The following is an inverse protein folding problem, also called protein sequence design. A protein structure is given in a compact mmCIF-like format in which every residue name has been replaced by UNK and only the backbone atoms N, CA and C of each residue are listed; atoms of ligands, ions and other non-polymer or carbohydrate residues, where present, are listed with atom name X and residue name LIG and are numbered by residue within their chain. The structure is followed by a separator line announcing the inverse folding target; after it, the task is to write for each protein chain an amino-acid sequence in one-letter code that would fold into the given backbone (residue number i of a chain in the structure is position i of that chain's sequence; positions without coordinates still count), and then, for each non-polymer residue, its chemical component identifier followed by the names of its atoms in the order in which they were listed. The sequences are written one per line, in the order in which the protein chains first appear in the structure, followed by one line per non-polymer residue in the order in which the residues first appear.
data_IF_108256489627
#
_entry.id   IF_108256489627
#
_cell.length_a   1.000
_cell.length_b   1.000
_cell.length_c   1.000
_cell.angle_alpha   90.00
_cell.angle_beta   90.00
_cell.angle_gamma   90.00
#
_symmetry.space_group_name_H-M   'P 1'
#
loop_
_entity.id
_entity.type
_entity.pdbx_description
1 polymer ?
#
# COMPACT_ATOMS: atom_id res chain seq x y z
N UNK A 1 43.23 -56.23 -16.87
CA UNK A 1 43.27 -54.96 -17.59
C UNK A 1 42.64 -54.00 -16.46
N UNK A 2 43.45 -53.09 -15.96
CA UNK A 2 43.03 -52.47 -14.56
C UNK A 2 43.25 -50.95 -14.73
N UNK A 3 42.03 -50.32 -14.33
CA UNK A 3 42.10 -48.79 -14.15
C UNK A 3 42.37 -48.39 -12.60
N UNK A 4 43.13 -47.42 -12.49
CA UNK A 4 43.19 -47.47 -11.08
C UNK A 4 42.38 -45.82 -11.03
N UNK A 5 41.42 -45.71 -9.80
CA UNK A 5 40.92 -44.49 -9.54
C UNK A 5 41.40 -43.96 -8.96
N UNK A 6 42.50 -42.50 -8.99
CA UNK A 6 43.17 -41.60 -8.24
C UNK A 6 41.94 -40.93 -7.38
N UNK A 7 42.04 -40.95 -6.17
CA UNK A 7 41.01 -40.19 -5.37
C UNK A 7 41.96 -39.05 -4.87
N UNK A 8 41.68 -37.62 -5.32
CA UNK A 8 42.43 -36.50 -4.99
C UNK A 8 41.66 -35.98 -3.32
N UNK A 9 42.56 -36.13 -2.20
CA UNK A 9 41.88 -35.59 -1.22
C UNK A 9 42.14 -34.33 -1.25
N UNK A 10 41.36 -33.01 -1.23
CA UNK A 10 41.29 -31.57 -1.36
C UNK A 10 41.49 -31.64 0.35
N UNK A 11 42.47 -31.19 1.03
CA UNK A 11 42.47 -30.49 2.50
C UNK A 11 42.31 -29.13 2.36
N UNK A 12 40.82 -28.87 2.85
CA UNK A 12 40.52 -27.57 3.24
C UNK A 12 40.85 -26.65 4.15
N UNK A 13 42.52 -26.22 4.32
CA UNK A 13 42.92 -25.06 5.45
C UNK A 13 41.47 -24.13 5.77
N UNK A 14 41.01 -24.45 6.68
CA UNK A 14 40.59 -22.81 7.31
C UNK A 14 41.16 -22.48 8.44
N UNK A 15 41.37 -21.35 7.79
CA UNK A 15 41.96 -20.18 8.28
C UNK A 15 40.73 -19.21 8.97
N UNK A 16 40.94 -19.30 10.45
CA UNK A 16 39.78 -18.30 11.18
C UNK A 16 40.43 -16.97 11.41
N UNK A 17 40.32 -15.98 10.41
CA UNK A 17 40.55 -14.90 10.62
C UNK A 17 39.16 -14.10 11.59
N UNK A 18 39.28 -13.84 13.00
CA UNK A 18 38.17 -13.38 13.60
C UNK A 18 38.91 -12.03 13.31
N UNK A 19 38.11 -11.17 12.35
CA UNK A 19 37.77 -9.88 12.67
C UNK A 19 37.08 -8.70 13.32
N UNK A 20 36.55 -8.89 14.25
CA UNK A 20 36.09 -8.35 15.09
C UNK A 20 35.30 -6.43 14.46
N UNK A 21 34.76 -6.07 14.08
CA UNK A 21 34.50 -5.32 13.61
C UNK A 21 33.09 -5.15 14.01
N UNK A 22 32.94 -4.08 15.04
CA UNK A 22 31.23 -3.36 16.11
C UNK A 22 31.24 -2.36 14.83
N UNK A 23 30.62 -3.19 13.89
CA UNK A 23 29.80 -2.19 12.86
C UNK A 23 28.44 -2.20 13.60
N UNK A 24 28.03 -1.10 14.50
CA UNK A 24 26.45 -0.66 14.98
C UNK A 24 25.73 -0.94 13.51
N UNK A 25 24.83 -1.91 14.38
CA UNK A 25 22.97 -2.14 13.54
C UNK A 25 22.34 -0.58 13.56
N UNK A 26 22.90 0.12 12.72
CA UNK A 26 22.27 1.58 12.29
C UNK A 26 19.81 0.64 11.78
N UNK A 27 19.28 0.91 12.91
CA UNK A 27 17.97 0.64 12.18
C UNK A 27 17.93 1.31 11.46
N UNK A 28 16.86 0.65 9.93
CA UNK A 28 16.82 1.66 8.95
C UNK A 28 15.69 2.50 9.68
N UNK A 29 15.71 3.96 9.02
CA UNK A 29 15.39 5.19 9.61
C UNK A 29 13.55 4.45 9.48
N UNK A 30 12.77 4.63 10.70
CA UNK A 30 11.53 4.84 10.90
C UNK A 30 11.17 5.95 9.62
N UNK A 31 10.31 6.22 9.14
CA UNK A 31 9.87 6.85 8.58
C UNK A 31 8.76 7.63 9.23
N UNK A 32 8.74 8.30 10.95
CA UNK A 32 8.34 9.04 11.53
C UNK A 32 7.82 10.32 11.13
N UNK A 33 6.41 9.85 10.16
CA UNK A 33 5.72 11.10 9.88
C UNK A 33 5.23 11.34 11.16
N UNK A 34 5.36 12.60 11.91
CA UNK A 34 4.59 13.57 12.97
C UNK A 34 5.21 14.26 13.10
N UNK A 35 4.41 15.54 12.42
CA UNK A 35 4.65 16.67 12.86
C UNK A 35 3.57 17.62 12.03
N UNK A 36 2.32 17.94 12.42
CA UNK A 36 1.33 18.55 12.03
C UNK A 36 1.94 20.05 12.46
N UNK A 37 1.73 21.09 12.34
CA UNK A 37 2.10 22.57 12.16
C UNK A 37 0.93 22.45 13.04
N UNK A 38 1.48 23.25 14.23
CA UNK A 38 0.17 24.11 15.46
C UNK A 38 -0.62 24.74 15.03
N UNK A 39 -2.10 24.87 15.11
CA UNK A 39 -3.24 25.28 14.22
C UNK A 39 -3.14 26.50 15.28
N UNK A 40 -3.00 28.16 14.37
CA UNK A 40 -2.69 29.38 14.95
C UNK A 40 -4.45 29.71 15.57
N UNK A 41 -5.21 29.95 16.48
CA UNK A 41 -6.24 30.31 16.98
C UNK A 41 -6.41 31.37 16.77
N UNK A 42 -7.54 31.27 15.83
CA UNK A 42 -8.16 32.77 15.48
C UNK A 42 -9.01 33.42 16.55
N UNK A 43 -8.72 34.58 17.11
CA UNK A 43 -9.43 35.42 18.20
C UNK A 43 -10.60 35.67 17.32
N UNK A 44 -12.11 35.44 17.99
CA UNK A 44 -13.05 35.78 17.44
C UNK A 44 -13.38 37.32 17.35
N UNK A 45 -13.96 37.61 16.95
CA UNK A 45 -14.83 39.48 16.83
C UNK A 45 -16.17 39.24 17.44
N UNK A 46 -16.54 40.50 18.45
CA UNK A 46 -17.69 39.90 19.28
C UNK A 46 -18.60 40.01 18.47
N UNK A 47 -19.99 40.04 18.71
CA UNK A 47 -21.36 39.58 17.95
C UNK A 47 -21.87 40.87 17.73
N UNK A 48 -21.77 41.09 16.52
CA UNK A 48 -23.17 42.91 16.35
C UNK A 48 -23.72 42.42 15.78
N UNK A 49 -25.13 42.50 16.23
CA UNK A 49 -26.92 42.66 15.64
C UNK A 49 -27.14 43.28 14.03
N UNK A 50 -27.10 42.17 12.83
CA UNK A 50 -27.06 42.63 11.84
C UNK A 50 -28.29 41.36 10.99
N UNK A 51 -29.60 41.58 10.83
CA UNK A 51 -30.50 41.53 10.16
C UNK A 51 -29.98 40.22 9.28
N UNK A 52 -30.82 38.92 9.35
CA UNK A 52 -30.36 38.53 8.25
C UNK A 52 -31.06 38.67 7.02
N UNK A 53 -30.46 38.86 5.66
CA UNK A 53 -31.19 38.51 4.36
C UNK A 53 -31.31 37.11 4.33
N UNK A 54 -32.49 36.79 3.66
CA UNK A 54 -33.06 35.56 3.30
C UNK A 54 -32.02 34.76 2.11
N UNK A 55 -31.76 33.84 3.31
CA UNK A 55 -30.60 32.62 2.53
C UNK A 55 -31.26 31.87 1.29
N UNK A 56 -30.65 32.46 -0.01
CA UNK A 56 -30.44 31.45 -0.86
C UNK A 56 -30.02 30.51 -0.58
N UNK A 57 -31.10 29.87 -0.83
CA UNK A 57 -30.46 28.18 -1.27
C UNK A 57 -29.95 28.14 -2.34
N UNK A 58 -28.27 28.38 -2.22
CA UNK A 58 -27.30 28.08 -2.73
C UNK A 58 -27.73 26.06 -3.70
N UNK A 59 -28.12 26.34 -4.45
CA UNK A 59 -28.45 24.68 -4.44
C UNK A 59 -27.21 23.73 -4.47
N UNK A 60 -27.44 22.91 -3.94
CA UNK A 60 -26.60 21.47 -3.02
C UNK A 60 -26.10 20.86 -4.82
N UNK A 61 -24.53 21.34 -5.35
CA UNK A 61 -24.03 20.65 -6.29
C UNK A 61 -24.51 19.11 -6.29
N UNK A 62 -24.95 18.86 -7.38
CA UNK A 62 -25.88 17.83 -8.09
C UNK A 62 -24.57 16.73 -7.70
N UNK A 63 -25.23 15.52 -7.03
CA UNK A 63 -24.26 14.50 -6.66
C UNK A 63 -24.24 13.84 -8.01
N UNK A 64 -22.43 13.48 -8.45
CA UNK A 64 -22.63 12.15 -8.93
C UNK A 64 -23.60 11.27 -9.26
N UNK A 65 -24.17 10.76 -10.15
CA UNK A 65 -25.19 9.66 -10.06
C UNK A 65 -24.91 8.61 -9.51
N UNK A 66 -23.35 8.40 -9.16
CA UNK A 66 -23.19 6.91 -8.88
C UNK A 66 -21.95 7.02 -7.28
N UNK A 67 -22.65 7.95 -6.69
CA UNK A 67 -22.33 8.58 -5.52
C UNK A 67 -22.72 8.13 -4.52
N UNK A 68 -23.77 6.68 -4.48
CA UNK A 68 -24.15 5.89 -3.73
C UNK A 68 -23.51 4.74 -2.76
N UNK A 69 -23.37 4.46 -1.54
CA UNK A 69 -22.25 3.59 -0.77
C UNK A 69 -22.13 2.75 -1.74
N UNK A 70 -23.20 1.31 -2.31
CA UNK A 70 -22.42 0.66 -2.77
C UNK A 70 -21.71 0.80 -4.31
N UNK A 71 -22.20 2.22 -4.98
CA UNK A 71 -21.14 1.94 -6.23
C UNK A 71 -19.83 2.53 -5.85
N UNK A 72 -19.63 3.43 -4.95
CA UNK A 72 -18.40 3.34 -4.49
C UNK A 72 -17.82 2.38 -3.26
N UNK A 73 -18.12 1.06 -2.70
CA UNK A 73 -17.76 -0.28 -2.82
C UNK A 73 -17.32 -0.75 -3.87
N UNK A 74 -18.66 -0.86 -5.01
CA UNK A 74 -17.54 -1.79 -5.93
C UNK A 74 -16.82 -0.95 -7.11
N UNK A 75 -16.61 0.07 -7.02
CA UNK A 75 -15.63 1.00 -7.58
C UNK A 75 -13.64 0.62 -6.83
N UNK A 76 -14.31 0.67 -5.29
CA UNK A 76 -13.17 0.34 -4.25
C UNK A 76 -12.69 -1.11 -5.17
N UNK A 77 -13.81 -2.33 -5.12
CA UNK A 77 -13.37 -3.51 -5.46
C UNK A 77 -12.39 -3.58 -6.80
N UNK A 78 -12.74 -2.55 -7.90
CA UNK A 78 -12.35 -2.74 -8.70
C UNK A 78 -10.95 -2.17 -9.14
N UNK A 79 -10.66 -1.16 -7.99
CA UNK A 79 -9.23 -0.50 -7.85
C UNK A 79 -8.63 -1.19 -7.31
N UNK A 80 -8.68 -1.85 -5.99
CA UNK A 80 -7.99 -2.96 -5.54
C UNK A 80 -7.80 -3.88 -5.81
N UNK A 81 -8.27 -4.78 -6.60
CA UNK A 81 -7.63 -5.70 -7.52
C UNK A 81 -6.85 -5.28 -8.48
N UNK A 82 -6.95 -3.97 -9.39
CA UNK A 82 -6.21 -3.36 -10.51
C UNK A 82 -4.61 -2.73 -9.14
N UNK A 83 -4.67 -2.67 -7.92
CA UNK A 83 -3.63 -2.64 -6.92
C UNK A 83 -3.11 -3.41 -6.47
N UNK A 84 -3.50 -4.85 -6.35
CA UNK A 84 -3.09 -6.22 -6.05
C UNK A 84 -1.87 -6.91 -7.52
N UNK A 85 -3.20 -6.28 -8.58
CA UNK A 85 -2.18 -6.99 -9.80
C UNK A 85 -0.74 -6.52 -10.40
N UNK A 86 -0.77 -4.79 -9.63
CA UNK A 86 0.51 -3.93 -10.14
C UNK A 86 1.84 -4.92 -9.22
N UNK A 87 1.41 -5.34 -8.38
CA UNK A 87 2.63 -6.05 -7.65
C UNK A 87 2.74 -7.50 -8.22
N UNK A 88 1.86 -7.97 -8.97
CA UNK A 88 2.10 -9.29 -9.67
C UNK A 88 2.90 -8.80 -11.19
N UNK A 89 2.72 -7.37 -11.23
CA UNK A 89 3.41 -7.23 -12.73
C UNK A 89 4.32 -5.63 -12.33
N UNK A 90 5.19 -5.38 -11.71
CA UNK A 90 5.45 -4.03 -11.36
C UNK A 90 5.57 -3.07 -12.45
N UNK A 91 6.75 -3.78 -12.89
CA UNK A 91 6.78 -3.11 -14.19
C UNK A 91 6.24 -2.43 -15.52
N UNK A 92 5.01 -2.93 -15.62
CA UNK A 92 4.02 -3.25 -16.48
C UNK A 92 2.92 -2.57 -15.58
N UNK A 93 2.19 -1.82 -14.86
CA UNK A 93 1.61 -1.48 -13.68
C UNK A 93 1.54 0.15 -14.38
N UNK A 94 0.20 0.70 -14.83
CA UNK A 94 -0.17 1.74 -15.02
C UNK A 94 -1.20 2.50 -14.30
N UNK A 95 -0.61 2.99 -13.08
CA UNK A 95 -0.79 3.81 -11.76
C UNK A 95 -2.27 4.43 -12.11
N UNK A 96 -2.06 5.40 -13.22
CA UNK A 96 -2.90 6.32 -13.94
C UNK A 96 -4.13 6.07 -13.88
N UNK A 97 -4.42 4.73 -14.22
CA UNK A 97 -5.54 4.72 -14.62
C UNK A 97 -6.74 4.13 -13.54
N UNK A 98 -6.04 4.37 -11.99
CA UNK A 98 -6.64 4.01 -11.13
C UNK A 98 -6.26 4.81 -9.82
N UNK A 99 -5.48 5.81 -9.73
CA UNK A 99 -5.04 7.04 -8.53
C UNK A 99 -5.36 8.22 -9.66
N UNK A 100 -5.92 9.22 -8.37
CA UNK A 100 -6.59 10.26 -8.84
C UNK A 100 -5.38 11.19 -9.32
N UNK A 101 -5.45 12.11 -10.34
CA UNK A 101 -4.17 12.96 -10.34
C UNK A 101 -3.71 13.72 -9.22
N UNK A 102 -2.13 14.17 -9.14
CA UNK A 102 -1.59 15.01 -7.78
C UNK A 102 -1.54 14.12 -6.76
N UNK A 103 -2.38 12.76 -6.81
CA UNK A 103 -2.67 12.64 -5.37
C UNK A 103 -1.24 11.92 -4.51
N UNK A 104 -1.57 11.98 -3.40
CA UNK A 104 -0.32 11.43 -2.76
C UNK A 104 0.29 9.65 -2.68
N UNK A 105 -0.92 8.94 -2.81
CA UNK A 105 -1.04 7.52 -3.21
C UNK A 105 -0.31 7.79 -4.68
N UNK A 106 -0.15 8.30 -5.54
CA UNK A 106 -0.22 8.29 -6.97
C UNK A 106 1.02 7.84 -6.46
N UNK A 107 1.88 9.05 -5.87
CA UNK A 107 3.44 9.30 -5.73
C UNK A 107 4.24 8.20 -4.91
N UNK A 108 3.87 7.91 -3.58
CA UNK A 108 3.82 6.37 -2.87
C UNK A 108 3.68 5.39 -3.56
N UNK A 109 2.77 4.88 -4.61
CA UNK A 109 2.51 3.92 -5.46
C UNK A 109 3.68 3.73 -6.31
N UNK A 110 4.06 4.51 -6.89
CA UNK A 110 4.74 4.82 -8.23
C UNK A 110 6.50 4.64 -7.43
N UNK A 111 6.86 4.87 -6.12
CA UNK A 111 8.32 4.70 -5.65
C UNK A 111 7.97 3.60 -4.98
N UNK A 112 7.25 2.72 -4.45
CA UNK A 112 7.20 1.54 -4.32
C UNK A 112 7.19 0.72 -5.37
N UNK A 113 6.16 1.01 -6.33
CA UNK A 113 6.72 -0.06 -7.65
C UNK A 113 7.46 -0.28 -7.97
N UNK A 114 8.54 1.10 -8.35
CA UNK A 114 9.85 1.61 -8.91
C UNK A 114 10.38 0.29 -8.39
N UNK A 115 10.92 1.03 -6.69
CA UNK A 115 11.49 -0.06 -5.60
C UNK A 115 11.11 -1.94 -6.29
N UNK A 116 9.63 -2.54 -6.51
CA UNK A 116 9.69 -3.42 -6.66
C UNK A 116 9.81 -4.15 -7.80
N UNK A 117 9.86 -3.21 -9.43
CA UNK A 117 10.71 -3.70 -10.09
C UNK A 117 12.03 -3.51 -10.03
N UNK A 118 12.86 -2.68 -9.91
CA UNK A 118 14.13 -2.42 -9.98
C UNK A 118 14.85 -3.70 -9.15
N UNK A 119 14.26 -4.37 -7.97
CA UNK A 119 14.73 -5.39 -7.24
C UNK A 119 14.33 -6.71 -7.69
N UNK A 120 13.36 -6.58 -8.85
CA UNK A 120 12.91 -7.83 -9.58
C UNK A 120 11.82 -8.44 -8.34
N UNK A 121 11.11 -8.18 -7.60
CA UNK A 121 10.24 -8.14 -6.20
C UNK A 121 8.56 -8.53 -7.59
N UNK A 122 7.85 -9.46 -6.90
CA UNK A 122 6.68 -9.68 -7.73
C UNK A 122 5.88 -10.62 -6.79
N UNK A 123 4.71 -10.39 -6.56
CA UNK A 123 3.97 -11.71 -6.46
C UNK A 123 2.88 -12.21 -7.40
N UNK A 124 2.44 -13.64 -6.60
CA UNK A 124 2.18 -14.39 -8.18
C UNK A 124 0.76 -14.53 -7.48
N UNK A 125 -0.52 -14.78 -8.71
CA UNK A 125 -1.69 -14.86 -8.16
C UNK A 125 -2.02 -16.17 -7.43
N UNK A 126 -1.20 -17.05 -7.58
CA UNK A 126 -2.18 -18.20 -7.00
C UNK A 126 -1.08 -18.39 -5.11
N UNK A 127 -0.13 -17.55 -4.53
CA UNK A 127 0.51 -17.71 -3.66
C UNK A 127 -0.20 -16.73 -2.95
N UNK A 128 -0.98 -17.10 -1.92
CA UNK A 128 -1.95 -16.08 -0.53
C UNK A 128 -2.46 -14.75 -1.84
N UNK A 129 -3.18 -14.26 -0.92
CA UNK A 129 -4.17 -13.44 -1.47
C UNK A 129 -3.98 -11.88 -0.76
N UNK A 130 -5.00 -11.11 -0.89
CA UNK A 130 -5.64 -10.32 -0.11
C UNK A 130 -7.06 -9.98 0.16
N UNK A 131 -7.59 -10.37 1.26
CA UNK A 131 -8.68 -10.69 1.62
C UNK A 131 -9.49 -9.10 2.61
N UNK A 132 -9.96 -8.67 2.18
CA UNK A 132 -11.18 -7.41 2.89
C UNK A 132 -12.25 -7.61 3.29
N UNK A 133 -12.75 -6.35 3.85
CA UNK A 133 -13.79 -6.07 4.17
C UNK A 133 -14.17 -5.07 4.66
N UNK A 134 -15.52 -4.72 4.29
CA UNK A 134 -15.43 -3.20 5.06
C UNK A 134 -15.89 -2.93 6.09
N UNK A 135 -15.50 -1.35 7.34
CA UNK A 135 -15.85 -1.39 8.31
C UNK A 135 -16.82 -0.02 8.33
N UNK A 136 -15.92 0.84 7.55
CA UNK A 136 -16.62 2.06 7.77
C UNK A 136 -16.84 2.78 5.95
N UNK A 137 -18.03 3.51 5.69
CA UNK A 137 -17.73 4.25 4.62
C UNK A 137 -18.32 5.46 4.89
N UNK A 138 -17.93 6.81 4.64
CA UNK A 138 -18.10 8.17 4.98
C UNK A 138 -17.80 9.39 4.08
N UNK A 139 -18.88 9.94 3.38
CA UNK A 139 -18.46 10.83 2.13
C UNK A 139 -17.93 12.25 2.83
N UNK A 140 -17.19 12.86 2.49
CA UNK A 140 -16.29 13.92 3.33
C UNK A 140 -17.02 14.95 2.69
N UNK A 141 -16.80 14.48 1.40
CA UNK A 141 -17.36 15.96 0.63
C UNK A 141 -18.12 15.23 -0.67
N UNK A 142 -18.95 16.23 -1.71
CA UNK A 142 -19.63 15.55 -2.95
C UNK A 142 -18.34 14.79 -3.67
N UNK A 143 -17.30 14.72 -3.73
CA UNK A 143 -16.45 14.40 -4.72
C UNK A 143 -15.26 13.61 -3.75
N UNK A 144 -15.69 13.43 -2.52
CA UNK A 144 -14.40 12.51 -1.65
C UNK A 144 -15.33 11.83 -0.77
N UNK A 145 -14.54 10.53 -0.67
CA UNK A 145 -15.08 9.17 0.22
C UNK A 145 -14.06 8.53 1.09
N UNK A 146 -14.08 8.03 2.40
CA UNK A 146 -13.28 8.20 3.29
C UNK A 146 -13.89 6.35 3.56
N UNK A 147 -13.27 5.22 3.22
CA UNK A 147 -13.11 4.25 3.51
C UNK A 147 -12.23 3.14 4.80
N UNK A 148 -12.70 2.54 5.56
CA UNK A 148 -12.04 2.20 6.64
C UNK A 148 -12.02 0.42 6.30
N UNK A 149 -11.27 -0.19 6.42
CA UNK A 149 -11.18 -1.15 5.89
C UNK A 149 -9.88 -2.42 6.79
N UNK A 150 -10.78 -3.31 6.82
CA UNK A 150 -9.90 -4.67 7.37
C UNK A 150 -9.35 -5.37 6.72
N UNK A 151 -7.96 -5.23 6.27
CA UNK A 151 -7.30 -6.15 5.31
C UNK A 151 -6.63 -7.51 6.01
N UNK A 152 -6.77 -8.64 5.20
CA UNK A 152 -5.67 -9.76 5.64
C UNK A 152 -5.23 -10.02 4.33
N UNK A 153 -3.41 -9.95 4.74
CA UNK A 153 -2.60 -9.73 3.69
C UNK A 153 -1.85 -11.23 4.18
N UNK A 154 -1.89 -12.39 2.78
CA UNK A 154 -1.66 -13.76 2.96
C UNK A 154 -0.98 -13.69 1.16
N UNK A 155 -0.14 -12.91 1.21
CA UNK A 155 0.56 -13.02 -0.47
C UNK A 155 2.07 -13.07 -0.07
N UNK A 156 2.94 -13.81 -0.87
CA UNK A 156 4.26 -14.06 -0.84
C UNK A 156 4.58 -13.56 -1.59
N UNK A 157 5.67 -12.35 -1.49
CA UNK A 157 7.09 -11.77 -2.01
C UNK A 157 7.74 -12.47 -2.72
N UNK A 158 8.28 -12.51 -3.96
CA UNK A 158 9.49 -13.57 -4.07
C UNK A 158 10.62 -12.41 -5.15
N UNK A 159 11.55 -12.79 -4.81
CA UNK A 159 12.65 -12.45 -5.74
C UNK A 159 12.79 -13.04 -7.22
N UNK A 160 12.36 -12.44 -8.16
CA UNK A 160 12.41 -13.30 -9.48
C UNK A 160 13.86 -12.88 -9.99
N UNK A 161 14.96 -12.47 -9.69
CA UNK A 161 16.06 -12.41 -10.50
C UNK A 161 16.82 -13.69 -10.80
N UNK A 162 16.25 -14.98 -10.03
CA UNK A 162 16.86 -16.24 -10.28
C UNK A 162 15.74 -17.16 -11.34
N UNK A 163 14.48 -16.50 -11.17
CA UNK A 163 13.35 -17.40 -12.12
C UNK A 163 13.37 -17.87 -13.23
N UNK A 164 14.75 -17.45 -14.15
CA UNK A 164 14.79 -18.37 -15.23
C UNK A 164 16.29 -19.59 -15.27
N UNK A 165 16.56 -20.03 -13.76
CA UNK A 165 17.64 -20.62 -13.61
C UNK A 165 16.81 -21.97 -12.65
N UNK A 166 17.38 -22.41 -12.16
CA UNK A 166 17.02 -24.11 -11.58
C UNK A 166 16.11 -23.58 -10.03
N UNK A 167 16.85 -22.69 -9.67
CA UNK A 167 16.72 -22.28 -8.50
C UNK A 167 15.25 -21.74 -8.33
N UNK A 168 14.33 -20.76 -9.56
CA UNK A 168 13.33 -20.22 -9.87
C UNK A 168 13.16 -19.31 -9.01
N UNK A 169 12.03 -18.50 -8.38
CA UNK A 169 11.72 -17.42 -7.61
C UNK A 169 11.74 -18.19 -6.18
N UNK A 170 12.31 -17.07 -5.71
CA UNK A 170 13.33 -17.20 -4.31
C UNK A 170 12.04 -16.46 -3.18
N UNK A 171 11.54 -17.06 -2.46
CA UNK A 171 10.56 -16.44 -0.88
C UNK A 171 11.23 -14.97 -0.54
N UNK A 172 11.35 -13.56 -0.92
CA UNK A 172 11.90 -12.72 -0.27
C UNK A 172 10.97 -12.19 0.79
N UNK A 173 9.81 -12.21 0.91
CA UNK A 173 8.70 -12.16 2.35
C UNK A 173 7.18 -13.25 2.27
N UNK A 174 6.90 -13.52 3.07
CA UNK A 174 5.62 -14.31 3.47
C UNK A 174 5.26 -13.94 4.82
N UNK A 175 5.69 -12.98 5.45
CA UNK A 175 4.79 -12.33 6.72
C UNK A 175 3.32 -11.62 6.05
N UNK A 176 2.64 -13.02 6.98
CA UNK A 176 0.87 -12.72 7.09
C UNK A 176 0.51 -11.34 7.63
N UNK A 177 -0.02 -10.43 7.45
CA UNK A 177 -0.54 -9.16 7.75
C UNK A 177 -1.80 -9.14 8.12
N UNK A 178 -1.97 -8.40 9.13
CA UNK A 178 -3.53 -7.88 9.61
C UNK A 178 -3.89 -6.68 9.28
N UNK A 179 -4.28 -5.51 9.04
CA UNK A 179 -4.05 -4.49 8.75
C UNK A 179 -5.81 -3.77 8.46
N UNK A 180 -5.77 -2.48 9.64
CA UNK A 180 -7.20 -1.57 9.45
C UNK A 180 -6.38 -0.55 8.53
N UNK A 181 -7.20 0.11 7.40
CA UNK A 181 -6.45 0.83 6.41
C UNK A 181 -7.73 1.96 6.67
N UNK A 182 -6.71 3.27 6.27
CA UNK A 182 -7.70 4.05 6.06
C UNK A 182 -7.47 4.52 4.64
N UNK A 183 -8.64 4.65 3.27
CA UNK A 183 -8.57 5.07 2.31
C UNK A 183 -9.37 6.36 1.83
N UNK A 184 -8.95 6.85 1.23
CA UNK A 184 -9.44 8.15 0.73
C UNK A 184 -9.89 7.92 -0.85
N UNK A 185 -10.97 7.75 -1.55
CA UNK A 185 -11.25 8.08 -3.23
C UNK A 185 -11.62 9.53 -3.42
N UNK A 186 -11.09 9.98 -4.35
CA UNK A 186 -11.45 11.40 -5.26
C UNK A 186 -12.27 10.53 -6.12
N UNK A 187 -13.44 12.11 -6.81
CA UNK A 187 -14.34 10.91 -7.76
C UNK A 187 -14.25 12.22 -8.88
N UNK A 188 -13.21 11.53 -10.10
CA UNK A 188 -12.23 12.48 -11.19
C UNK A 188 -13.46 12.20 -12.37
N UNK A 189 -14.08 13.18 -12.73
CA UNK A 189 -14.73 13.18 -14.26
C UNK A 189 -15.47 11.74 -13.62
N UNK A 190 -15.96 11.60 -13.01
CA UNK A 190 -17.33 10.63 -12.31
C UNK A 190 -16.94 9.07 -12.53
N UNK A 191 -15.80 9.03 -11.98
CA UNK A 191 -14.88 8.00 -11.68
C UNK A 191 -14.13 7.90 -10.40
N UNK A 192 -14.05 7.20 -9.48
CA UNK A 192 -13.60 7.07 -7.89
C UNK A 192 -12.27 6.53 -8.35
N UNK A 193 -11.23 7.09 -7.94
CA UNK A 193 -10.07 6.99 -8.06
C UNK A 193 -9.16 6.91 -6.85
N UNK A 194 -8.28 6.13 -6.94
CA UNK A 194 -7.95 6.35 -5.42
C UNK A 194 -6.94 7.79 -5.00
N UNK A 195 -7.37 8.47 -3.94
CA UNK A 195 -6.31 9.57 -3.18
C UNK A 195 -5.45 9.16 -2.22
N UNK A 196 -5.88 8.51 -1.09
CA UNK A 196 -4.63 8.47 -0.54
C UNK A 196 -4.60 7.16 0.08
N UNK A 197 -3.87 6.17 0.87
CA UNK A 197 -4.25 4.96 1.94
C UNK A 197 -3.58 5.76 2.77
N UNK A 198 -3.95 4.95 4.18
CA UNK A 198 -3.39 5.34 5.08
C UNK A 198 -3.36 3.45 6.13
N UNK A 199 -2.11 3.43 6.65
CA UNK A 199 -2.59 2.26 7.53
C UNK A 199 -2.35 2.63 9.16
N UNK A 200 -3.89 2.47 9.72
CA UNK A 200 -4.06 2.95 11.43
C UNK A 200 -3.69 1.66 12.81
N UNK A 201 -3.48 0.51 11.83
CA UNK A 201 -3.14 -0.39 12.93
C UNK A 201 -2.79 -2.13 11.97
N UNK A 202 -1.58 -2.18 11.95
CA UNK A 202 -0.62 -3.80 11.43
C UNK A 202 -0.37 -4.45 12.51
N UNK A 203 -0.15 -5.61 12.51
CA UNK A 203 -0.05 -6.74 12.93
C UNK A 203 0.40 -8.11 12.23
N UNK A 204 1.53 -8.53 12.79
CA UNK A 204 1.88 -9.20 11.67
C UNK A 204 1.27 -11.08 12.65
N UNK A 205 0.72 -11.82 11.81
CA UNK A 205 0.19 -13.38 11.97
C UNK A 205 -1.30 -13.09 13.00
N UNK A 206 -1.64 -11.81 13.67
CA UNK A 206 -2.98 -11.42 14.53
C UNK A 206 -3.65 -11.53 13.45
N UNK A 207 -4.63 -12.07 13.66
CA UNK A 207 -6.01 -11.67 13.28
C UNK A 207 -6.65 -10.98 14.17
N UNK A 208 -6.67 -9.20 14.69
CA UNK A 208 -7.63 -8.15 14.97
C UNK A 208 -8.53 -8.00 14.27
N UNK A 209 -8.96 -7.80 13.18
CA UNK A 209 -10.10 -7.58 12.72
C UNK A 209 -10.10 -9.11 11.68
N UNK A 210 -11.85 -9.03 11.24
CA UNK A 210 -12.17 -9.95 10.36
C UNK A 210 -12.96 -9.93 8.42
N UNK A 211 -12.12 -10.03 7.87
CA UNK A 211 -12.81 -9.44 6.90
C UNK A 211 -13.95 -10.51 5.96
#
# INVERSE_FOLDING_TARGET
MSHHRRLGVYACAYVCVAVVLATGCAAPPELSFDSAPAATQSVLPPPGDLAAPAADMVARPAQPSDSTPQAVEQSFTALLAQWVECFQRPVRCDITRFTAPDSPERTRLGEALAFYANEQLRTKPDEGRLEWSLEALTFTSSDRVRLTTCEYDTRIYFDASMADTELGDIIFDSTIWTRRVEWTLANVNESWQLWSRRIERRSPAVRFCAP
#
